data_IF_809254958433
#
_entry.id   IF_809254958433
#
_cell.length_a   1.000
_cell.length_b   1.000
_cell.length_c   1.000
_cell.angle_alpha   90.00
_cell.angle_beta   90.00
_cell.angle_gamma   90.00
#
_symmetry.space_group_name_H-M   'P 1'
#
loop_
_entity.id
_entity.type
_entity.pdbx_description
1 polymer ?
#
# COMPACT_ATOMS: atom_id res chain seq x y z
N UNK A 1 -58.87 -33.05 -29.16
CA UNK A 1 -57.41 -32.59 -29.80
C UNK A 1 -56.83 -31.63 -28.22
N UNK A 2 -56.02 -32.78 -28.18
CA UNK A 2 -55.22 -32.14 -26.89
C UNK A 2 -53.94 -31.25 -27.21
N UNK A 3 -53.43 -29.82 -26.69
CA UNK A 3 -53.34 -28.82 -27.29
C UNK A 3 -52.02 -29.27 -26.12
N UNK A 4 -50.54 -29.43 -26.72
CA UNK A 4 -49.30 -29.93 -25.25
C UNK A 4 -48.56 -28.56 -26.00
N UNK A 5 -48.51 -27.84 -24.66
CA UNK A 5 -47.75 -26.59 -24.55
C UNK A 5 -46.61 -27.21 -23.86
N UNK A 6 -45.58 -26.86 -25.34
CA UNK A 6 -44.06 -26.87 -24.69
C UNK A 6 -43.39 -25.43 -23.83
N UNK A 7 -42.80 -25.88 -22.68
CA UNK A 7 -42.54 -24.69 -21.70
C UNK A 7 -41.17 -24.87 -22.19
N UNK A 8 -40.17 -23.81 -22.53
CA UNK A 8 -39.17 -23.65 -23.11
C UNK A 8 -38.69 -22.68 -21.50
N UNK A 9 -37.19 -24.19 -21.09
CA UNK A 9 -37.18 -23.12 -20.07
C UNK A 9 -35.36 -22.60 -20.61
N UNK A 10 -35.36 -20.85 -20.66
CA UNK A 10 -34.34 -20.20 -20.91
C UNK A 10 -33.76 -20.62 -19.80
N UNK A 11 -32.34 -21.63 -19.98
CA UNK A 11 -31.42 -21.93 -18.80
C UNK A 11 -30.28 -20.37 -19.43
N UNK A 12 -30.15 -19.22 -18.46
CA UNK A 12 -29.65 -18.26 -18.76
C UNK A 12 -27.58 -18.77 -18.41
N UNK A 13 -27.08 -18.20 -18.95
CA UNK A 13 -25.84 -18.77 -18.67
C UNK A 13 -24.95 -18.09 -17.35
N UNK A 14 -25.00 -18.69 -16.27
CA UNK A 14 -23.90 -18.14 -15.00
C UNK A 14 -22.81 -18.08 -15.49
N UNK A 15 -22.34 -16.74 -15.55
CA UNK A 15 -21.15 -16.33 -15.83
C UNK A 15 -20.77 -16.46 -14.28
N UNK A 16 -20.07 -17.57 -14.24
CA UNK A 16 -18.85 -17.75 -13.07
C UNK A 16 -18.08 -16.52 -13.27
N UNK A 17 -18.50 -15.68 -12.66
CA UNK A 17 -17.39 -14.76 -12.03
C UNK A 17 -15.93 -15.16 -11.59
N UNK A 18 -14.52 -16.00 -11.72
CA UNK A 18 -13.99 -16.76 -11.41
C UNK A 18 -13.18 -15.29 -9.71
N UNK A 19 -13.97 -15.60 -8.40
CA UNK A 19 -13.77 -15.20 -7.01
C UNK A 19 -12.06 -15.00 -7.53
N UNK A 20 -11.84 -14.09 -7.24
CA UNK A 20 -10.04 -13.60 -7.53
C UNK A 20 -9.54 -14.51 -6.00
N UNK A 21 -8.50 -15.24 -5.34
CA UNK A 21 -8.06 -15.48 -4.51
C UNK A 21 -7.88 -14.54 -3.66
N UNK A 22 -8.21 -15.06 -2.22
CA UNK A 22 -7.82 -14.01 -1.27
C UNK A 22 -6.56 -13.60 -0.77
N UNK A 23 -6.25 -12.65 -0.35
CA UNK A 23 -4.46 -12.21 -0.26
C UNK A 23 -4.27 -12.75 0.77
N UNK A 24 -2.91 -13.46 0.41
CA UNK A 24 -2.76 -14.93 1.93
C UNK A 24 -1.79 -13.73 2.77
N UNK A 25 -1.70 -14.21 4.28
CA UNK A 25 -0.96 -13.69 5.43
C UNK A 25 0.28 -14.03 5.36
N UNK A 26 1.32 -13.42 5.28
CA UNK A 26 2.10 -13.85 4.99
C UNK A 26 3.29 -12.81 4.70
N UNK A 27 5.11 -12.53 4.81
CA UNK A 27 6.45 -12.15 3.87
C UNK A 27 5.89 -12.35 2.29
N UNK A 28 6.16 -10.77 1.83
CA UNK A 28 5.99 -10.52 -0.18
C UNK A 28 7.47 -9.89 -0.16
N UNK A 29 8.12 -10.75 -0.66
CA UNK A 29 9.56 -10.16 -0.74
C UNK A 29 9.61 -8.70 -1.62
N UNK A 30 10.93 -7.90 -1.34
CA UNK A 30 10.68 -7.01 -2.69
C UNK A 30 11.50 -7.73 -3.36
N UNK A 31 11.05 -6.99 -4.89
CA UNK A 31 11.62 -7.27 -6.47
C UNK A 31 11.97 -5.82 -7.20
N UNK A 32 13.21 -6.19 -7.21
CA UNK A 32 13.96 -4.66 -7.58
C UNK A 32 13.49 -4.55 -9.89
N UNK A 33 12.61 -3.49 -9.93
CA UNK A 33 12.27 -3.56 -11.20
C UNK A 33 13.37 -3.26 -11.77
N UNK A 34 13.72 -3.91 -12.80
CA UNK A 34 14.54 -4.10 -13.67
C UNK A 34 13.98 -3.40 -15.18
N UNK A 35 14.94 -1.81 -15.29
CA UNK A 35 14.81 -0.97 -16.25
C UNK A 35 15.70 -1.34 -17.51
N UNK A 36 14.76 -2.08 -18.57
CA UNK A 36 15.66 -1.78 -19.86
C UNK A 36 15.61 -0.50 -20.37
N UNK A 37 16.89 -0.43 -20.76
CA UNK A 37 17.29 0.90 -21.71
C UNK A 37 16.41 1.93 -22.48
N UNK A 38 15.23 0.90 -22.64
CA UNK A 38 14.19 2.06 -23.57
C UNK A 38 13.02 2.59 -22.50
N UNK A 39 12.69 1.99 -20.97
CA UNK A 39 12.03 2.50 -20.17
C UNK A 39 11.98 3.67 -19.37
N UNK A 40 11.31 4.27 -19.22
CA UNK A 40 11.79 5.51 -18.08
C UNK A 40 10.86 4.86 -16.90
N UNK A 41 10.19 4.06 -16.98
CA UNK A 41 9.18 3.11 -15.56
C UNK A 41 9.21 1.61 -15.89
N UNK A 42 9.78 1.35 -14.89
CA UNK A 42 9.03 0.15 -14.72
C UNK A 42 8.55 -0.65 -13.68
N UNK A 43 7.71 -1.14 -13.83
CA UNK A 43 6.76 -1.90 -12.48
C UNK A 43 7.28 -3.35 -12.29
N UNK A 44 7.12 -4.25 -11.43
CA UNK A 44 6.75 -5.58 -11.17
C UNK A 44 5.54 -5.27 -9.56
N UNK A 45 4.67 -6.54 -9.85
CA UNK A 45 3.31 -7.12 -9.05
C UNK A 45 3.95 -7.62 -7.83
N UNK A 46 4.10 -6.80 -6.78
CA UNK A 46 4.48 -7.70 -5.91
C UNK A 46 3.63 -9.16 -5.23
N UNK A 47 1.89 -8.28 -4.85
CA UNK A 47 0.61 -9.22 -4.42
C UNK A 47 -0.29 -8.54 -5.45
N UNK A 48 -1.29 -9.10 -5.63
CA UNK A 48 -2.62 -8.96 -6.32
C UNK A 48 -3.58 -9.91 -5.68
N UNK A 49 -5.09 -9.60 -4.78
CA UNK A 49 -5.59 -10.19 -4.75
C UNK A 49 -7.00 -9.55 -3.86
N UNK A 50 -7.94 -10.37 -3.25
CA UNK A 50 -9.01 -9.32 -2.60
C UNK A 50 -8.82 -9.66 -0.92
N UNK A 51 -9.62 -8.81 0.01
CA UNK A 51 -9.17 -9.15 1.13
C UNK A 51 -10.67 -8.95 1.98
N UNK A 52 -10.79 -8.99 3.46
CA UNK A 52 -11.84 -8.88 4.21
C UNK A 52 -12.91 -7.26 3.12
N UNK A 53 -12.36 -5.95 3.81
CA UNK A 53 -13.03 -5.32 3.12
C UNK A 53 -12.52 -4.53 1.68
N UNK A 54 -11.32 -5.50 1.01
CA UNK A 54 -10.91 -4.57 -0.48
C UNK A 54 -11.34 -5.72 -1.19
N UNK A 55 -11.95 -5.47 -2.39
CA UNK A 55 -12.57 -6.02 -3.39
C UNK A 55 -11.26 -6.61 -4.23
N UNK A 56 -10.17 -5.53 -4.38
CA UNK A 56 -8.99 -5.88 -4.71
C UNK A 56 -8.12 -4.34 -4.22
N UNK A 57 -6.83 -5.35 -3.97
CA UNK A 57 -5.68 -4.80 -3.59
C UNK A 57 -4.43 -5.70 -4.39
N UNK A 58 -4.12 -4.31 -4.62
CA UNK A 58 -2.65 -4.23 -5.86
C UNK A 58 -1.12 -4.00 -5.05
N UNK A 59 -0.33 -4.18 -5.14
CA UNK A 59 1.17 -3.42 -4.18
C UNK A 59 1.75 -4.15 -5.67
N UNK A 60 3.14 -2.47 -6.47
CA UNK A 60 3.65 -2.96 -6.97
C UNK A 60 5.25 -2.07 -6.76
N UNK A 61 5.98 -3.00 -6.78
CA UNK A 61 7.33 -2.47 -6.72
C UNK A 61 7.72 -1.16 -8.21
N UNK A 62 7.96 0.26 -8.17
CA UNK A 62 8.00 0.87 -9.42
C UNK A 62 9.29 1.51 -9.34
N UNK A 63 10.30 1.70 -10.47
CA UNK A 63 11.08 2.22 -10.63
C UNK A 63 10.78 3.53 -11.58
N UNK A 64 11.70 4.91 -11.60
CA UNK A 64 11.12 5.87 -12.65
C UNK A 64 13.06 6.01 -12.76
N UNK A 65 13.35 6.21 -13.62
CA UNK A 65 14.41 6.68 -14.27
C UNK A 65 14.61 8.31 -14.21
N UNK A 66 15.58 9.07 -14.45
CA UNK A 66 15.58 10.40 -14.63
C UNK A 66 14.98 11.06 -16.25
N UNK A 67 13.75 11.70 -16.00
CA UNK A 67 12.84 12.31 -17.24
C UNK A 67 13.23 13.46 -17.25
N UNK A 68 13.05 14.46 -18.19
CA UNK A 68 13.05 15.30 -18.79
C UNK A 68 12.17 16.09 -18.59
N UNK A 69 10.61 15.52 -18.62
CA UNK A 69 9.61 16.01 -18.41
C UNK A 69 8.70 15.30 -17.13
N UNK A 70 7.69 15.80 -16.82
CA UNK A 70 6.42 15.69 -16.13
C UNK A 70 5.74 14.56 -16.87
N UNK A 71 5.43 13.03 -16.61
CA UNK A 71 4.36 12.79 -16.60
C UNK A 71 3.13 12.79 -15.98
N UNK A 72 2.29 13.27 -16.81
CA UNK A 72 0.73 13.56 -16.14
C UNK A 72 -0.11 12.18 -16.04
N UNK A 73 -0.98 11.94 -15.24
CA UNK A 73 -1.63 10.75 -15.38
C UNK A 73 -2.94 11.19 -14.15
N UNK A 74 -3.89 10.25 -14.18
CA UNK A 74 -4.88 10.50 -13.25
C UNK A 74 -5.31 8.75 -12.57
N UNK A 75 -5.93 8.99 -11.17
CA UNK A 75 -6.31 8.37 -11.28
C UNK A 75 -7.05 7.25 -11.22
N UNK A 76 -7.63 6.10 -11.51
CA UNK A 76 -8.88 5.76 -12.07
C UNK A 76 -10.12 5.81 -10.98
N UNK A 77 -11.21 6.43 -11.79
CA UNK A 77 -12.51 6.53 -10.84
C UNK A 77 -13.05 5.66 -9.97
N UNK A 78 -12.65 4.23 -9.97
CA UNK A 78 -12.82 3.19 -9.20
C UNK A 78 -11.64 2.81 -8.47
N UNK A 79 -10.59 3.36 -7.96
CA UNK A 79 -9.69 2.81 -7.06
C UNK A 79 -9.29 3.98 -6.52
N UNK A 80 -8.40 3.90 -5.55
CA UNK A 80 -7.80 4.59 -4.39
C UNK A 80 -6.16 4.57 -4.96
N UNK A 81 -4.79 5.47 -4.68
CA UNK A 81 -3.89 5.12 -4.86
C UNK A 81 -2.80 5.51 -4.21
N UNK A 82 -2.06 4.87 -2.73
CA UNK A 82 -1.07 5.58 -2.35
C UNK A 82 0.57 5.02 -2.60
N UNK A 83 0.99 6.26 -2.81
CA UNK A 83 2.25 6.24 -2.99
C UNK A 83 3.61 6.06 -1.71
N UNK A 84 4.77 5.75 -1.53
CA UNK A 84 5.41 5.02 -0.97
C UNK A 84 6.61 5.73 -1.55
N UNK A 85 7.36 6.53 -1.21
CA UNK A 85 9.05 6.36 -1.78
C UNK A 85 9.75 5.47 -0.88
N UNK A 86 10.23 4.93 -1.63
CA UNK A 86 11.54 3.56 -1.25
C UNK A 86 13.15 4.52 -1.26
N UNK A 87 13.50 4.98 -2.03
CA UNK A 87 14.57 5.18 -2.27
C UNK A 87 14.55 6.32 -3.66
N UNK A 88 15.46 7.24 -3.53
CA UNK A 88 15.84 8.41 -4.18
C UNK A 88 14.73 9.57 -3.64
N UNK A 89 14.46 10.33 -5.07
CA UNK A 89 13.44 11.47 -5.29
C UNK A 89 12.79 11.33 -6.11
N UNK A 90 11.19 12.16 -5.88
CA UNK A 90 10.57 11.89 -6.77
C UNK A 90 9.80 13.53 -6.43
N UNK A 91 9.10 14.30 -7.43
CA UNK A 91 8.80 15.58 -8.10
C UNK A 91 7.37 14.99 -8.26
N UNK A 92 6.55 15.72 -7.66
CA UNK A 92 5.17 14.91 -7.72
C UNK A 92 4.20 16.45 -7.87
N UNK A 93 3.41 16.60 -9.28
CA UNK A 93 2.08 17.85 -9.10
C UNK A 93 1.09 17.48 -8.97
N UNK A 94 0.63 18.27 -8.06
CA UNK A 94 -1.05 17.68 -7.68
C UNK A 94 -1.58 18.98 -6.76
N UNK A 95 -2.82 19.59 -8.07
CA UNK A 95 -3.91 20.35 -7.47
C UNK A 95 -2.67 21.62 -7.69
N UNK A 96 -1.94 22.14 -8.59
CA UNK A 96 -1.09 23.24 -9.51
C UNK A 96 0.05 23.42 -8.52
N UNK A 97 0.50 22.68 -7.36
CA UNK A 97 1.22 22.22 -6.68
C UNK A 97 2.32 21.61 -7.00
N UNK A 98 4.06 21.55 -6.97
CA UNK A 98 4.85 20.88 -7.16
C UNK A 98 5.79 20.64 -5.82
N UNK A 99 5.78 19.17 -5.73
CA UNK A 99 6.57 18.69 -4.35
C UNK A 99 8.06 17.74 -5.08
N UNK A 100 8.95 18.29 -4.12
CA UNK A 100 10.47 17.28 -4.33
C UNK A 100 10.34 15.97 -3.02
N UNK A 101 9.98 15.16 -3.42
CA UNK A 101 9.59 14.26 -2.31
C UNK A 101 10.69 13.24 -2.06
N UNK A 102 11.26 12.92 -0.65
CA UNK A 102 12.60 11.95 -0.74
C UNK A 102 11.90 10.76 -0.34
N UNK A 103 12.68 9.71 0.20
CA UNK A 103 12.13 8.20 0.75
C UNK A 103 11.65 8.49 2.20
N UNK A 104 10.61 7.94 2.05
CA UNK A 104 10.07 7.93 3.21
C UNK A 104 8.59 8.69 3.21
N UNK A 105 8.37 9.31 1.69
CA UNK A 105 7.46 10.38 1.90
C UNK A 105 6.47 9.58 1.38
N UNK A 106 5.07 10.06 1.53
CA UNK A 106 4.08 9.42 0.56
C UNK A 106 3.14 10.71 -0.15
N UNK A 107 2.19 9.87 -1.10
CA UNK A 107 1.36 10.33 -1.47
C UNK A 107 0.13 9.79 -1.71
N UNK A 108 -1.29 10.11 -1.07
CA UNK A 108 -2.52 9.38 -1.29
C UNK A 108 -3.19 9.96 -1.84
N UNK A 109 -3.86 9.30 -3.17
CA UNK A 109 -4.29 9.99 -4.41
C UNK A 109 -6.21 9.39 -4.45
N UNK A 110 -6.97 10.34 -4.28
CA UNK A 110 -8.41 9.87 -4.44
C UNK A 110 -8.72 9.37 -6.18
N UNK A 111 -9.95 8.78 -5.83
CA UNK A 111 -10.33 8.61 -7.41
C UNK A 111 -10.69 9.86 -8.22
N UNK A 112 -9.97 9.84 -9.06
CA UNK A 112 -10.32 10.71 -10.61
C UNK A 112 -9.43 11.68 -10.18
N UNK A 113 -8.21 11.84 -9.50
CA UNK A 113 -7.55 13.07 -9.14
C UNK A 113 -6.35 13.09 -10.12
N UNK A 114 -5.99 13.89 -10.79
CA UNK A 114 -5.32 14.31 -11.86
C UNK A 114 -3.42 14.62 -10.95
N UNK A 115 -2.69 14.17 -11.59
CA UNK A 115 -1.31 14.43 -10.99
C UNK A 115 -0.46 14.30 -11.75
N UNK A 116 0.68 14.29 -11.33
CA UNK A 116 2.19 14.38 -12.10
C UNK A 116 3.31 13.65 -11.53
N UNK A 117 4.13 12.85 -11.95
CA UNK A 117 5.39 12.51 -11.54
C UNK A 117 6.80 12.56 -12.80
N UNK A 118 7.80 13.20 -11.92
CA UNK A 118 9.20 13.34 -12.66
C UNK A 118 9.79 12.50 -11.69
N UNK A 119 11.23 11.94 -12.26
CA UNK A 119 12.36 12.23 -11.40
C UNK A 119 13.36 13.14 -12.16
N UNK A 120 13.79 13.91 -11.52
CA UNK A 120 15.03 14.86 -11.72
C UNK A 120 16.13 14.72 -11.13
N UNK A 121 16.51 13.76 -10.27
CA UNK A 121 17.78 13.25 -10.07
C UNK A 121 18.70 12.66 -11.02
N UNK A 122 19.46 12.21 -11.16
CA UNK A 122 20.35 11.42 -12.10
C UNK A 122 20.00 9.83 -11.47
N UNK A 123 19.65 9.92 -10.16
CA UNK A 123 19.62 7.94 -9.64
C UNK A 123 18.25 7.90 -10.07
N UNK A 124 17.86 6.62 -10.29
CA UNK A 124 16.81 6.37 -10.33
C UNK A 124 15.78 6.22 -8.96
N UNK A 125 14.72 6.55 -9.04
CA UNK A 125 13.11 6.89 -7.92
C UNK A 125 12.98 5.57 -7.75
N UNK A 126 13.17 4.50 -6.59
CA UNK A 126 11.95 3.12 -6.52
C UNK A 126 10.93 4.07 -5.39
N UNK A 127 9.60 3.47 -5.76
CA UNK A 127 8.71 3.60 -4.96
C UNK A 127 7.36 2.31 -5.10
N UNK A 128 7.04 2.47 -3.80
CA UNK A 128 5.62 1.46 -3.67
C UNK A 128 4.55 1.72 -4.49
N UNK A 129 3.45 1.82 -5.17
CA UNK A 129 1.99 1.86 -5.27
C UNK A 129 1.47 0.91 -4.77
N UNK A 130 0.23 1.35 -3.86
CA UNK A 130 -0.53 0.82 -3.44
C UNK A 130 -1.79 1.26 -3.96
N UNK A 131 -2.48 0.09 -4.36
CA UNK A 131 -3.68 0.72 -5.54
C UNK A 131 -4.66 -0.67 -4.55
N UNK A 132 -6.06 0.27 -4.37
CA UNK A 132 -7.25 -0.60 -4.19
C UNK A 132 -8.38 -0.21 -4.33
N UNK A 133 -9.51 -1.05 -4.58
CA UNK A 133 -10.71 -0.67 -4.46
C UNK A 133 -11.32 -1.56 -3.48
N UNK A 134 -12.59 -0.51 -2.73
CA UNK A 134 -13.28 -1.13 -1.67
C UNK A 134 -14.42 -2.25 -2.06
N UNK A 135 -15.12 -3.14 -1.50
CA UNK A 135 -16.26 -3.60 -1.55
C UNK A 135 -17.54 -3.26 -1.27
N UNK A 136 -17.39 -1.80 -0.95
CA UNK A 136 -18.90 -1.07 -0.87
C UNK A 136 -18.17 0.33 -2.40
N UNK A 137 -19.02 0.54 -2.62
CA UNK A 137 -18.85 2.20 -3.46
C UNK A 137 -17.81 3.25 -2.82
N UNK A 138 -17.17 3.42 -3.94
CA UNK A 138 -16.44 4.62 -3.28
C UNK A 138 -17.40 5.87 -3.09
N UNK A 139 -16.82 5.90 -1.46
CA UNK A 139 -17.45 7.96 -1.10
C UNK A 139 -16.49 9.11 -1.21
N UNK A 140 -17.15 9.41 -2.42
CA UNK A 140 -15.48 10.31 -2.85
C UNK A 140 -16.13 11.82 -1.73
N UNK A 141 -17.55 12.21 -1.45
CA UNK A 141 -17.25 13.24 -0.28
C UNK A 141 -16.99 12.81 0.88
N UNK A 142 -17.26 11.60 1.36
CA UNK A 142 -16.39 11.44 2.58
C UNK A 142 -14.59 11.37 2.21
N UNK A 143 -14.10 11.31 1.09
CA UNK A 143 -12.70 10.99 1.03
C UNK A 143 -12.31 12.72 1.01
N UNK A 144 -13.11 13.46 -0.10
CA UNK A 144 -12.52 15.07 -0.01
C UNK A 144 -12.98 16.01 1.50
N UNK A 145 -14.15 15.67 2.43
CA UNK A 145 -14.32 16.18 4.02
C UNK A 145 -13.03 15.83 4.50
N UNK A 146 -12.50 14.57 4.15
CA UNK A 146 -11.33 14.02 5.13
C UNK A 146 -10.10 14.71 4.70
N UNK A 147 -9.87 15.11 3.95
CA UNK A 147 -8.68 16.38 3.63
C UNK A 147 -8.11 16.05 2.29
N UNK A 148 -8.92 14.85 1.46
CA UNK A 148 -8.45 15.02 -0.20
C UNK A 148 -7.70 14.15 -0.25
N UNK A 149 -6.77 14.28 -1.69
CA UNK A 149 -5.78 14.01 -1.74
C UNK A 149 -4.17 14.77 -1.51
N UNK A 150 -3.60 14.62 -0.77
CA UNK A 150 -2.43 14.66 0.19
C UNK A 150 -1.47 13.93 0.29
N UNK A 151 -0.26 14.82 0.31
CA UNK A 151 1.42 14.66 0.97
C UNK A 151 1.72 14.42 1.47
N UNK A 152 2.63 13.91 2.63
CA UNK A 152 3.31 13.99 3.72
C UNK A 152 4.69 13.68 3.46
N UNK A 153 5.44 14.74 3.64
CA UNK A 153 7.02 15.26 3.23
C UNK A 153 8.03 13.77 4.49
N UNK A 154 8.64 13.00 4.60
CA UNK A 154 9.18 13.05 5.73
C UNK A 154 9.96 13.48 6.08
N UNK A 155 10.64 14.79 5.59
CA UNK A 155 10.97 15.53 6.74
C UNK A 155 10.41 16.53 7.56
N UNK A 156 9.27 16.74 7.77
CA UNK A 156 8.30 17.18 7.99
C UNK A 156 7.43 16.43 9.06
N UNK A 157 7.81 15.09 9.16
CA UNK A 157 6.98 14.30 10.19
C UNK A 157 8.25 14.33 11.58
N UNK A 158 7.40 14.56 12.60
CA UNK A 158 8.46 14.67 13.99
C UNK A 158 8.74 13.17 14.13
N UNK A 159 9.75 12.52 14.54
CA UNK A 159 10.19 11.53 15.61
C UNK A 159 9.97 12.15 16.71
N UNK A 160 8.95 10.79 17.79
CA UNK A 160 8.49 10.62 18.53
C UNK A 160 9.44 9.59 19.42
N UNK A 161 10.48 9.91 20.30
CA UNK A 161 11.07 8.55 20.72
C UNK A 161 10.73 8.44 21.80
N UNK A 162 10.81 6.84 22.10
CA UNK A 162 10.54 6.49 23.41
C UNK A 162 11.31 5.17 23.63
N UNK A 163 10.80 3.90 24.59
CA UNK A 163 11.70 3.07 25.26
C UNK A 163 12.39 2.14 24.35
N UNK A 164 11.48 1.72 23.26
CA UNK A 164 11.63 1.05 22.34
C UNK A 164 12.09 1.75 21.30
N UNK A 165 12.23 2.85 21.08
CA UNK A 165 12.78 3.46 19.83
C UNK A 165 11.88 4.54 19.24
N UNK A 166 11.23 4.89 19.13
CA UNK A 166 10.38 5.78 18.36
C UNK A 166 9.23 5.50 17.59
N UNK A 167 8.39 6.49 17.25
CA UNK A 167 7.26 6.80 15.88
C UNK A 167 7.53 7.84 14.94
N UNK A 168 7.22 7.69 14.12
CA UNK A 168 6.52 9.28 12.97
C UNK A 168 4.81 8.74 12.68
N UNK A 169 3.87 9.59 13.28
CA UNK A 169 2.32 9.58 12.64
C UNK A 169 2.10 10.50 11.59
N UNK A 170 1.87 9.91 10.47
CA UNK A 170 1.40 9.98 9.44
C UNK A 170 -0.13 10.84 9.48
N UNK A 171 -0.95 9.47 9.51
CA UNK A 171 -2.17 9.82 9.33
C UNK A 171 -3.06 9.00 9.91
N UNK A 172 -4.50 9.25 10.10
CA UNK A 172 -5.31 8.90 10.58
C UNK A 172 -6.47 8.92 10.06
N UNK A 173 -6.95 8.58 9.16
CA UNK A 173 -8.75 9.12 8.94
C UNK A 173 -9.30 8.33 7.57
N UNK A 174 -10.51 8.52 7.47
CA UNK A 174 -11.35 8.09 6.53
C UNK A 174 -10.80 8.22 5.12
N UNK A 175 -11.33 7.75 4.41
CA UNK A 175 -10.66 7.88 2.62
C UNK A 175 -11.85 7.54 1.93
N UNK A 176 -11.76 7.93 0.52
CA UNK A 176 -13.06 7.25 -0.47
C UNK A 176 -13.18 6.21 0.03
N UNK A 177 -12.24 5.07 -0.49
CA UNK A 177 -12.48 3.77 -0.21
C UNK A 177 -12.60 2.60 1.01
N UNK A 178 -12.21 3.33 2.19
CA UNK A 178 -11.71 3.21 3.30
C UNK A 178 -12.59 3.72 4.62
N UNK A 179 -13.09 3.46 5.48
CA UNK A 179 -13.46 3.53 6.49
C UNK A 179 -12.90 4.41 7.56
N UNK A 180 -11.83 3.62 7.67
CA UNK A 180 -10.28 3.73 8.57
C UNK A 180 -8.91 3.63 7.64
N UNK A 181 -8.20 4.68 7.02
CA UNK A 181 -6.85 4.44 7.04
C UNK A 181 -5.87 5.32 7.96
N UNK A 182 -5.02 4.61 8.79
CA UNK A 182 -4.16 4.68 9.37
C UNK A 182 -2.90 4.11 9.03
N UNK A 183 -1.72 5.47 9.41
CA UNK A 183 -0.40 4.70 9.27
C UNK A 183 0.18 5.71 9.70
N UNK A 184 1.56 5.19 10.23
CA UNK A 184 2.58 5.33 11.02
C UNK A 184 3.94 4.48 10.65
N UNK A 185 4.84 5.14 11.10
CA UNK A 185 6.33 4.26 11.65
C UNK A 185 6.62 4.34 13.01
N UNK A 186 7.34 3.18 12.83
CA UNK A 186 7.95 2.65 13.99
C UNK A 186 9.34 2.47 13.75
N UNK A 187 9.95 2.74 14.51
CA UNK A 187 11.64 1.89 14.61
C UNK A 187 11.81 1.62 16.60
N UNK A 188 12.46 -0.09 15.88
CA UNK A 188 12.86 -0.78 17.50
C UNK A 188 14.14 -0.87 17.35
N UNK A 189 14.35 -1.07 18.59
CA UNK A 189 15.60 -1.22 19.27
C UNK A 189 16.16 -2.67 18.87
N UNK A 190 17.74 -2.99 18.68
CA UNK A 190 17.98 -4.51 18.85
C UNK A 190 17.04 -5.40 19.62
N UNK A 191 16.74 -6.57 19.47
CA UNK A 191 16.27 -7.53 20.09
C UNK A 191 14.65 -7.57 20.56
N UNK A 192 14.37 -6.26 20.92
CA UNK A 192 12.72 -5.69 21.11
C UNK A 192 11.87 -5.73 20.25
N UNK A 193 10.46 -6.33 20.86
CA UNK A 193 9.41 -6.99 20.10
C UNK A 193 8.55 -5.53 20.26
N UNK A 194 7.62 -4.60 19.09
CA UNK A 194 6.93 -3.47 19.18
C UNK A 194 5.52 -3.75 20.32
N UNK A 195 5.15 -5.04 20.20
CA UNK A 195 3.76 -5.59 21.32
C UNK A 195 3.82 -6.99 21.37
N UNK A 196 3.33 -7.15 22.17
CA UNK A 196 3.13 -8.46 22.26
C UNK A 196 1.83 -9.51 21.24
N UNK A 197 1.95 -10.43 20.35
CA UNK A 197 0.81 -10.83 19.47
C UNK A 197 -0.19 -10.66 19.60
N UNK A 198 -0.97 -9.81 18.76
CA UNK A 198 -2.64 -9.82 19.38
C UNK A 198 -3.33 -9.92 17.83
N UNK A 199 -4.52 -9.58 17.78
CA UNK A 199 -5.43 -9.40 16.78
C UNK A 199 -6.03 -8.36 16.94
N UNK A 200 -6.48 -8.04 15.89
CA UNK A 200 -7.69 -6.41 15.24
C UNK A 200 -8.27 -6.87 14.11
N UNK A 201 -9.57 -6.25 14.02
CA UNK A 201 -10.40 -6.02 13.28
C UNK A 201 -10.06 -5.76 11.51
N UNK A 202 -8.91 -4.79 11.56
CA UNK A 202 -8.60 -4.06 10.64
C UNK A 202 -7.22 -4.97 9.85
N UNK A 203 -7.55 -4.60 8.06
CA UNK A 203 -6.37 -5.53 8.03
C UNK A 203 -4.86 -4.87 8.37
N UNK A 204 -3.97 -5.45 8.03
CA UNK A 204 -2.50 -4.50 8.39
C UNK A 204 -1.59 -4.64 7.32
N UNK A 205 -0.45 -3.85 6.56
CA UNK A 205 0.87 -4.23 6.11
C UNK A 205 1.59 -3.60 6.77
N UNK A 206 2.83 -4.45 6.63
CA UNK A 206 4.11 -3.35 7.40
C UNK A 206 4.87 -3.78 6.34
N UNK A 207 5.82 -2.62 6.37
CA UNK A 207 6.65 -2.13 4.40
C UNK A 207 7.70 -2.25 5.63
N UNK A 208 8.75 -3.03 5.06
CA UNK A 208 10.20 -2.44 5.90
C UNK A 208 11.26 -1.24 4.98
N UNK A 209 11.73 -0.37 6.20
CA UNK A 209 12.34 0.88 5.50
C UNK A 209 14.02 0.10 5.47
N UNK A 210 14.25 -0.26 6.79
CA UNK A 210 15.26 -0.45 7.27
C UNK A 210 15.36 -1.65 8.10
N UNK A 211 16.39 -2.84 8.06
CA UNK A 211 16.65 -3.67 9.24
C UNK A 211 16.46 -5.00 9.19
N UNK A 212 16.41 -6.01 10.18
CA UNK A 212 15.73 -7.23 9.93
C UNK A 212 14.77 -7.28 11.33
N UNK A 213 13.94 -7.94 10.43
CA UNK A 213 12.41 -8.51 11.39
C UNK A 213 12.59 -9.87 11.55
N UNK A 214 11.89 -9.81 12.39
CA UNK A 214 10.79 -11.22 12.37
C UNK A 214 9.22 -11.23 13.18
N UNK A 215 8.32 -11.29 12.10
CA UNK A 215 6.91 -11.33 12.15
C UNK A 215 5.97 -12.39 12.63
N UNK A 216 5.55 -13.14 13.55
CA UNK A 216 5.01 -14.04 13.89
C UNK A 216 3.26 -13.57 12.95
N UNK A 217 2.97 -14.64 11.99
CA UNK A 217 1.80 -14.44 11.54
C UNK A 217 0.68 -16.40 12.33
N UNK A 218 -0.04 -15.70 12.71
CA UNK A 218 -0.73 -17.28 13.53
C UNK A 218 0.39 -17.91 14.02
N UNK A 219 0.46 -19.20 13.88
CA UNK A 219 1.61 -19.45 14.76
C UNK A 219 2.92 -19.98 13.64
N UNK A 220 3.27 -19.16 12.62
CA UNK A 220 4.45 -19.30 11.66
C UNK A 220 5.33 -18.11 12.30
N UNK A 221 6.80 -18.23 11.34
CA UNK A 221 7.42 -16.94 11.82
C UNK A 221 8.16 -17.00 9.97
N UNK A 222 7.58 -15.62 10.04
CA UNK A 222 8.11 -14.88 9.12
C UNK A 222 9.05 -14.07 9.12
N UNK A 223 10.69 -14.34 8.55
CA UNK A 223 12.03 -13.27 8.57
C UNK A 223 11.77 -12.08 7.51
N UNK A 224 11.80 -10.58 7.44
CA UNK A 224 12.22 -9.89 6.37
C UNK A 224 12.79 -8.48 6.65
N UNK A 225 13.46 -8.36 5.19
CA UNK A 225 14.73 -7.40 5.34
C UNK A 225 14.11 -5.97 4.60
N UNK A 226 14.94 -5.29 4.52
CA UNK A 226 14.63 -3.67 3.89
C UNK A 226 14.07 -4.11 2.61
N UNK A 227 12.55 -3.28 2.57
CA UNK A 227 11.53 -3.61 1.13
C UNK A 227 10.63 -4.76 1.31
N UNK A 228 11.04 -5.35 2.06
CA UNK A 228 9.77 -6.64 2.21
C UNK A 228 8.61 -6.36 2.75
N UNK A 229 7.74 -6.89 2.42
CA UNK A 229 5.93 -6.15 2.74
C UNK A 229 5.50 -7.51 3.74
N UNK A 230 4.78 -7.46 5.01
CA UNK A 230 4.04 -8.42 5.61
C UNK A 230 2.88 -7.67 5.60
N UNK A 231 1.87 -8.89 4.76
CA UNK A 231 0.39 -8.74 4.84
C UNK A 231 -0.53 -9.42 6.37
N UNK A 232 -0.90 -8.70 6.76
CA UNK A 232 -1.78 -9.48 7.81
C UNK A 232 -3.56 -9.35 7.39
N UNK A 233 -3.68 -10.05 7.45
CA UNK A 233 -5.49 -10.39 7.29
C UNK A 233 -5.92 -9.80 8.64
N UNK A 234 -7.36 -9.43 8.11
CA UNK A 234 -8.43 -9.00 9.49
C UNK A 234 -8.28 -9.84 10.79
N UNK A 235 -8.20 -9.93 12.02
CA UNK A 235 -8.39 -10.84 12.75
C UNK A 235 -7.41 -12.03 12.89
N UNK A 236 -6.12 -11.65 12.12
CA UNK A 236 -4.88 -13.15 11.92
C UNK A 236 -4.11 -12.24 13.12
N UNK A 237 -3.63 -13.14 14.51
CA UNK A 237 -2.66 -13.36 15.38
C UNK A 237 -1.31 -12.67 14.57
N UNK A 238 -0.85 -11.57 14.86
CA UNK A 238 0.78 -11.29 14.43
C UNK A 238 1.52 -10.52 15.98
N UNK A 239 2.47 -10.32 15.25
CA UNK A 239 3.36 -9.42 16.64
C UNK A 239 5.06 -9.28 15.55
N UNK A 240 5.22 -8.37 15.82
CA UNK A 240 6.77 -8.23 15.15
C UNK A 240 8.03 -7.55 16.42
N UNK A 241 8.90 -8.46 15.65
CA UNK A 241 10.01 -7.97 16.92
C UNK A 241 11.50 -7.80 15.66
N UNK A 242 12.16 -7.13 16.48
CA UNK A 242 14.06 -6.55 15.34
C UNK A 242 14.43 -7.73 16.21
N UNK A 243 15.24 -8.43 14.77
CA UNK A 243 15.96 -9.44 15.28
C UNK A 243 17.63 -9.47 14.84
N UNK A 244 17.69 -7.72 14.13
CA UNK A 244 19.25 -7.30 13.70
C UNK A 244 19.62 -6.89 15.16
N UNK A 245 21.10 -6.60 14.46
CA UNK A 245 22.07 -5.98 15.17
C UNK A 245 21.77 -4.66 15.78
N UNK A 246 21.18 -3.95 14.98
CA UNK A 246 20.69 -2.58 14.53
C UNK A 246 19.37 -2.38 14.90
N UNK A 247 19.08 -1.03 15.10
CA UNK A 247 17.53 -0.41 14.81
C UNK A 247 17.13 -1.10 13.60
N UNK A 248 15.50 -1.57 13.54
CA UNK A 248 15.16 -1.81 12.35
C UNK A 248 13.96 -0.24 12.50
N UNK A 249 13.26 -0.20 11.20
CA UNK A 249 12.33 1.31 10.68
C UNK A 249 11.38 0.30 10.05
N UNK A 250 9.93 0.33 10.16
CA UNK A 250 9.49 0.08 9.45
C UNK A 250 7.73 1.08 9.10
N UNK A 251 7.30 0.99 8.25
CA UNK A 251 5.51 1.56 8.11
C UNK A 251 4.53 0.60 8.60
N UNK A 252 3.94 0.99 9.17
CA UNK A 252 2.30 -0.11 9.77
C UNK A 252 1.23 0.96 8.92
N UNK A 253 0.13 0.11 8.56
CA UNK A 253 -0.81 0.59 7.37
C UNK A 253 -1.90 -0.31 7.90
N UNK A 254 -3.00 0.18 8.83
CA UNK A 254 -3.78 -0.36 9.03
C UNK A 254 -5.15 0.41 8.10
N UNK A 255 -6.13 -0.75 7.62
CA UNK A 255 -7.22 -0.15 6.81
C UNK A 255 -8.26 -0.57 6.92
N UNK A 256 -9.63 -0.64 6.90
CA UNK A 256 -10.76 -1.28 6.99
C UNK A 256 -11.82 -0.62 6.11
#
# INVERSE_FOLDING_TARGET
MKKIFFLILYLAPLSLVAQKDSLVSRVYNWKQPVSNNHRQKTSVVLFDGSTYDMKWLQMNADELTSSAAAKKMMVPVTEEQLYIIKKGELTVGINDSVFALVHGSIILLLPGQNFSIQNKAAAPCDYYVMKYRSKSPADLERGKTNGGSFIKDWNNIIFKPNDKGGTRNYFQRPTAMTKRLDMHVTTLKPGLKSHEPHTHRAAEMVIMIDGHTEMQIGQKFYKGNEGDIYYLAANVLHGIRNIGAEPCTYFAIQFE
#
